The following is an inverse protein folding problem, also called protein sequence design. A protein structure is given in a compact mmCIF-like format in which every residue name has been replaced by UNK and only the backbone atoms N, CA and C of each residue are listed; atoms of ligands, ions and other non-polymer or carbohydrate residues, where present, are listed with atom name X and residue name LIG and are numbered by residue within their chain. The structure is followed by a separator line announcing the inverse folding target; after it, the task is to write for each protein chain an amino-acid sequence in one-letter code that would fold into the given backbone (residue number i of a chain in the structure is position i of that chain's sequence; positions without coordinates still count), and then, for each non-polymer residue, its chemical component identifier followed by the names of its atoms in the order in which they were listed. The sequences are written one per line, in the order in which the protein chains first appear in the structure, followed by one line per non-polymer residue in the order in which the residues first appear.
data_IF_740223085010
#
_entry.id   IF_740223085010
#
_cell.length_a   1.000
_cell.length_b   1.000
_cell.length_c   1.000
_cell.angle_alpha   90.00
_cell.angle_beta   90.00
_cell.angle_gamma   90.00
#
_symmetry.space_group_name_H-M   'P 1'
#
loop_
_entity.id
_entity.type
_entity.pdbx_description
1 polymer ?
#
# COMPACT_ATOMS: atom_id res chain seq x y z
N UNK A 1 20.02 -9.15 21.31
CA UNK A 1 20.04 -9.20 19.54
C UNK A 1 20.33 -10.68 18.95
N UNK A 2 19.66 -11.36 18.16
CA UNK A 2 20.44 -12.48 17.94
C UNK A 2 20.90 -12.62 16.39
N UNK A 3 22.31 -13.18 16.06
CA UNK A 3 23.50 -12.64 15.98
C UNK A 3 23.03 -13.90 14.44
N UNK A 4 21.69 -13.76 13.85
CA UNK A 4 21.86 -14.74 12.68
C UNK A 4 21.68 -13.98 12.30
N UNK A 5 22.84 -14.46 10.99
CA UNK A 5 23.18 -13.49 9.36
C UNK A 5 22.30 -14.17 8.76
N UNK A 6 21.11 -15.19 8.57
CA UNK A 6 20.19 -15.57 7.48
C UNK A 6 19.14 -15.63 8.42
N UNK A 7 17.60 -15.41 7.48
CA UNK A 7 16.25 -15.72 8.02
C UNK A 7 16.33 -17.23 8.43
N UNK A 8 15.17 -17.63 9.49
CA UNK A 8 14.96 -18.80 9.56
C UNK A 8 13.97 -19.71 8.18
N UNK A 9 13.63 -18.95 7.55
CA UNK A 9 12.76 -19.75 6.75
C UNK A 9 13.54 -18.98 5.33
N UNK A 10 13.97 -19.70 4.29
CA UNK A 10 14.71 -19.43 3.47
C UNK A 10 14.12 -20.19 2.16
N UNK A 11 14.41 -19.73 0.82
CA UNK A 11 14.47 -20.83 -0.50
C UNK A 11 15.72 -21.75 -0.39
N UNK A 12 15.57 -22.32 -0.69
CA UNK A 12 16.91 -23.53 -0.71
C UNK A 12 17.90 -23.63 -0.90
N UNK A 13 17.56 -22.48 -3.01
CA UNK A 13 18.91 -22.40 -3.84
C UNK A 13 20.08 -21.73 -3.04
N UNK A 14 19.54 -20.73 -2.11
CA UNK A 14 20.06 -19.58 -1.69
C UNK A 14 20.96 -20.54 -0.24
N UNK A 15 22.40 -19.96 -0.16
CA UNK A 15 22.70 -20.27 1.17
C UNK A 15 24.02 -19.46 2.04
N UNK A 16 24.51 -18.73 0.90
CA UNK A 16 24.82 -17.35 1.12
C UNK A 16 24.32 -16.42 2.42
N UNK A 17 25.33 -16.03 3.06
CA UNK A 17 24.61 -14.99 4.75
C UNK A 17 24.56 -13.36 3.90
N UNK A 18 23.14 -12.88 4.47
CA UNK A 18 22.82 -12.12 4.59
C UNK A 18 23.98 -10.48 4.67
N UNK A 19 23.85 -9.80 3.83
CA UNK A 19 25.37 -8.77 4.19
C UNK A 19 24.65 -7.39 5.18
N UNK A 20 25.38 -6.87 6.02
CA UNK A 20 24.64 -5.84 6.24
C UNK A 20 25.20 -4.42 5.46
N UNK A 21 23.71 -3.86 5.22
CA UNK A 21 23.93 -2.50 4.30
C UNK A 21 22.91 -1.43 4.80
N UNK A 22 23.49 -0.09 4.71
CA UNK A 22 22.64 1.01 4.69
C UNK A 22 21.24 1.07 3.63
N UNK A 23 20.31 1.73 4.26
CA UNK A 23 19.06 1.57 3.19
C UNK A 23 19.82 2.48 1.87
N UNK A 24 20.04 3.48 2.45
CA UNK A 24 21.30 4.49 0.99
C UNK A 24 21.80 3.53 0.23
N UNK A 25 22.10 2.62 0.13
CA UNK A 25 23.43 1.44 -0.58
C UNK A 25 22.87 0.83 -2.19
N UNK A 26 21.30 0.81 -1.59
CA UNK A 26 20.31 0.05 -2.33
C UNK A 26 19.00 0.56 -3.04
N UNK A 27 18.68 1.94 -2.41
CA UNK A 27 17.70 2.76 -2.44
C UNK A 27 18.19 4.55 -3.21
N UNK A 28 17.39 4.82 -4.23
CA UNK A 28 17.37 6.52 -4.27
C UNK A 28 16.44 6.97 -3.73
N UNK A 29 16.01 8.26 -2.99
CA UNK A 29 15.41 8.82 -2.76
C UNK A 29 15.05 10.02 -3.90
N UNK A 30 13.40 10.51 -3.96
CA UNK A 30 13.26 11.16 -4.35
C UNK A 30 12.10 12.20 -3.66
N UNK A 31 12.21 14.02 -3.59
CA UNK A 31 11.24 14.34 -2.76
C UNK A 31 10.04 14.87 -3.09
N UNK A 32 8.84 15.45 -2.62
CA UNK A 32 7.75 15.70 -2.96
C UNK A 32 7.26 17.05 -3.27
N UNK A 33 6.70 17.78 -3.66
CA UNK A 33 6.12 18.87 -4.36
C UNK A 33 5.54 19.59 -3.12
N UNK A 34 6.15 20.97 -3.18
CA UNK A 34 5.49 22.09 -1.88
C UNK A 34 4.35 22.79 -2.64
N UNK A 35 3.11 22.76 -2.57
CA UNK A 35 2.53 23.89 -3.53
C UNK A 35 1.39 24.51 -2.30
N UNK A 36 0.88 25.48 -2.47
CA UNK A 36 0.03 26.58 -1.67
C UNK A 36 -1.47 26.26 -2.00
N UNK A 37 -1.92 26.57 -1.21
CA UNK A 37 -3.64 26.50 -1.45
C UNK A 37 -4.16 27.19 -2.60
N UNK A 38 -3.42 27.97 -3.23
CA UNK A 38 -3.93 28.78 -4.59
C UNK A 38 -3.56 28.37 -5.87
N UNK A 39 -2.53 27.52 -5.85
CA UNK A 39 -2.58 26.40 -6.92
C UNK A 39 -3.75 25.07 -7.13
N UNK A 40 -4.52 24.86 -6.26
CA UNK A 40 -5.35 23.90 -6.38
C UNK A 40 -6.15 24.18 -7.19
N UNK A 41 -6.32 23.01 -8.16
CA UNK A 41 -7.45 23.27 -9.32
C UNK A 41 -8.40 21.72 -9.32
N UNK A 42 -9.40 21.85 -10.16
CA UNK A 42 -10.47 20.88 -10.18
C UNK A 42 -9.45 19.69 -11.27
N UNK A 43 -8.78 20.28 -12.20
CA UNK A 43 -7.71 19.19 -12.84
C UNK A 43 -6.33 19.65 -13.13
N UNK A 44 -5.25 18.70 -13.34
CA UNK A 44 -3.78 19.15 -13.30
C UNK A 44 -3.43 17.97 -12.80
N UNK A 45 -2.18 18.03 -12.24
CA UNK A 45 -1.02 17.45 -11.81
C UNK A 45 -2.25 16.50 -10.10
N UNK A 46 -2.32 15.39 -10.50
CA UNK A 46 -2.57 14.87 -9.00
C UNK A 46 -1.11 14.84 -7.59
N UNK A 47 -1.47 14.77 -6.94
CA UNK A 47 -0.82 14.99 -5.55
C UNK A 47 -0.48 13.80 -4.72
N UNK A 48 -0.21 12.80 -4.72
CA UNK A 48 -0.37 11.76 -3.68
C UNK A 48 0.08 12.22 -2.19
N UNK A 49 -0.67 12.11 -1.07
CA UNK A 49 -0.37 12.05 0.42
C UNK A 49 -0.79 11.35 1.01
N UNK A 50 -0.67 11.24 1.98
CA UNK A 50 -0.75 10.57 3.29
C UNK A 50 -2.58 9.69 3.54
N UNK A 51 -2.75 10.89 3.01
CA UNK A 51 -4.47 10.21 2.65
C UNK A 51 -4.89 9.17 1.88
N UNK A 52 -3.90 9.81 0.55
CA UNK A 52 -3.81 8.61 -0.31
C UNK A 52 -3.27 6.85 -0.35
N UNK A 53 -2.55 6.69 0.87
CA UNK A 53 -2.15 5.70 1.48
C UNK A 53 -3.03 4.95 2.17
N UNK A 54 -3.62 3.86 1.67
CA UNK A 54 -3.67 2.54 3.07
C UNK A 54 -3.90 1.27 2.04
N UNK A 55 -3.52 1.07 3.57
CA UNK A 55 -3.15 -0.65 3.45
C UNK A 55 -2.12 -0.63 2.63
N UNK A 56 -0.93 -0.35 2.36
CA UNK A 56 0.40 -0.80 1.34
C UNK A 56 -0.31 -0.46 0.02
N UNK A 57 -1.22 -0.37 -0.25
CA UNK A 57 -2.06 0.35 -1.63
C UNK A 57 -2.25 2.20 -2.01
N UNK A 58 -1.95 2.53 -3.18
CA UNK A 58 -2.82 3.41 -3.86
C UNK A 58 -4.33 3.92 -3.65
N UNK A 59 -5.19 4.57 -3.03
CA UNK A 59 -6.44 4.50 -3.05
C UNK A 59 -6.72 6.02 -3.97
N UNK A 60 -7.61 5.92 -3.88
CA UNK A 60 -8.50 7.26 -4.74
C UNK A 60 -9.62 7.99 -3.43
N UNK A 61 -8.34 8.86 -2.48
CA UNK A 61 -9.21 9.38 -1.34
C UNK A 61 -8.81 10.88 -1.16
N UNK A 62 -9.80 12.19 -0.77
CA UNK A 62 -9.08 13.27 -0.81
C UNK A 62 -7.67 13.74 -2.24
N UNK A 63 -8.50 13.60 -3.26
CA UNK A 63 -7.19 13.87 -4.33
C UNK A 63 -7.49 15.17 -4.42
N UNK A 64 -6.08 15.60 -4.14
CA UNK A 64 -5.35 17.50 -4.77
C UNK A 64 -4.94 17.44 -5.85
N UNK A 65 -4.99 18.05 -7.19
CA UNK A 65 -4.83 18.45 -8.07
C UNK A 65 -4.05 20.17 -8.22
N UNK A 66 -2.92 20.03 -8.72
CA UNK A 66 -2.77 21.16 -8.80
C UNK A 66 -1.82 22.13 -10.55
N UNK A 67 -1.70 23.13 -10.50
CA UNK A 67 -1.96 23.38 -11.67
C UNK A 67 -0.21 23.16 -12.09
N UNK A 68 -0.46 22.50 -13.39
CA UNK A 68 0.93 21.56 -14.06
C UNK A 68 2.31 22.34 -13.74
N UNK A 69 2.07 23.76 -14.23
CA UNK A 69 2.80 24.67 -14.63
C UNK A 69 4.11 25.12 -13.03
N UNK A 70 3.16 24.62 -11.58
CA UNK A 70 4.05 25.03 -10.77
C UNK A 70 4.95 23.44 -10.54
N UNK A 71 4.84 22.49 -11.12
CA UNK A 71 5.30 21.26 -10.55
C UNK A 71 6.45 20.94 -10.76
N UNK A 72 7.91 20.94 -9.64
CA UNK A 72 9.13 20.95 -10.25
C UNK A 72 9.56 19.83 -9.54
N UNK A 73 8.40 18.92 -9.25
CA UNK A 73 9.09 17.63 -8.81
C UNK A 73 8.74 16.35 -9.78
N UNK A 74 9.79 15.47 -9.77
CA UNK A 74 9.21 13.93 -10.25
C UNK A 74 8.01 13.52 -10.44
N UNK A 75 7.59 12.67 -12.02
CA UNK A 75 6.58 12.07 -11.45
C UNK A 75 6.96 10.43 -10.78
N UNK A 76 5.49 10.28 -10.65
CA UNK A 76 6.15 9.13 -9.82
C UNK A 76 6.06 8.06 -11.14
N UNK A 77 6.88 7.19 -11.11
CA UNK A 77 6.95 5.64 -12.00
C UNK A 77 6.96 4.26 -11.46
N UNK A 78 6.45 3.30 -11.95
CA UNK A 78 5.52 1.99 -11.78
C UNK A 78 7.18 1.10 -11.21
N UNK A 79 7.12 1.00 -10.04
CA UNK A 79 7.77 0.49 -8.86
C UNK A 79 8.27 1.56 -7.94
N UNK A 80 8.01 2.49 -7.81
CA UNK A 80 8.28 3.84 -6.82
C UNK A 80 7.31 3.40 -5.75
N UNK A 81 7.93 3.22 -4.40
CA UNK A 81 7.35 3.33 -3.23
C UNK A 81 6.84 4.41 -2.44
N UNK A 82 5.98 5.01 -1.88
CA UNK A 82 6.11 6.76 -1.63
C UNK A 82 5.73 6.02 -0.14
N UNK A 83 6.32 6.95 0.53
CA UNK A 83 5.93 7.22 2.40
C UNK A 83 6.03 8.19 2.61
N UNK A 84 4.98 8.20 4.10
CA UNK A 84 4.55 9.03 4.74
C UNK A 84 5.87 9.65 5.46
N UNK A 85 6.66 11.21 5.14
CA UNK A 85 7.94 11.00 6.68
C UNK A 85 7.66 12.05 6.84
N UNK A 86 6.06 12.83 6.88
CA UNK A 86 5.49 13.77 7.77
C UNK A 86 4.27 14.11 8.12
N UNK A 87 3.87 14.10 9.54
CA UNK A 87 2.22 13.60 9.91
C UNK A 87 2.28 14.61 10.72
N UNK A 88 0.98 14.82 11.58
CA UNK A 88 0.32 15.33 12.82
C UNK A 88 -0.04 14.15 13.66
N UNK A 89 -0.19 13.07 12.82
CA UNK A 89 0.02 11.74 13.35
C UNK A 89 1.31 10.98 13.51
N UNK A 90 1.63 10.46 14.52
CA UNK A 90 3.25 9.41 14.72
C UNK A 90 3.20 8.61 14.10
N UNK A 91 1.70 7.67 13.82
CA UNK A 91 1.79 6.19 13.53
C UNK A 91 1.00 6.11 11.99
N UNK A 92 1.54 7.62 11.24
CA UNK A 92 1.12 7.62 10.02
C UNK A 92 2.37 7.69 9.41
N UNK A 93 3.77 7.96 10.50
CA UNK A 93 4.73 8.37 10.14
C UNK A 93 5.65 6.67 9.63
N UNK A 94 6.13 6.38 8.33
CA UNK A 94 6.52 5.27 7.67
C UNK A 94 5.36 4.27 6.95
N UNK A 95 4.03 4.86 6.80
CA UNK A 95 3.21 4.59 5.87
C UNK A 95 3.30 4.55 4.84
N UNK A 96 3.56 3.60 4.25
CA UNK A 96 3.80 3.41 2.39
C UNK A 96 3.07 2.32 1.46
N UNK A 97 3.17 3.09 0.45
CA UNK A 97 2.40 2.34 -0.59
C UNK A 97 3.66 2.15 -2.18
N UNK A 98 3.19 1.10 -3.08
CA UNK A 98 4.28 0.78 -3.63
C UNK A 98 3.07 1.03 -5.24
N UNK A 99 3.44 1.97 -6.12
CA UNK A 99 3.54 2.35 -7.38
C UNK A 99 2.95 1.34 -8.19
N UNK A 100 1.88 0.58 -8.56
CA UNK A 100 1.61 -0.72 -9.53
C UNK A 100 1.43 -0.77 -11.12
N UNK A 101 1.27 0.77 -10.99
CA UNK A 101 0.32 0.90 -12.38
C UNK A 101 1.51 2.18 -12.96
N UNK A 102 1.35 2.43 -14.23
CA UNK A 102 1.75 3.82 -14.35
C UNK A 102 0.16 4.92 -14.28
N UNK A 103 0.84 6.19 -13.42
CA UNK A 103 0.16 6.95 -12.89
C UNK A 103 0.64 8.47 -14.19
N UNK A 104 -0.23 8.74 -14.93
CA UNK A 104 0.42 10.25 -15.75
C UNK A 104 0.10 11.44 -14.72
N UNK A 105 1.02 12.17 -14.98
CA UNK A 105 0.95 13.53 -14.60
C UNK A 105 0.58 13.22 -12.56
N UNK A 106 1.48 12.53 -12.34
CA UNK A 106 1.14 12.11 -11.09
C UNK A 106 2.72 12.24 -10.13
N UNK A 107 2.50 13.76 -9.01
CA UNK A 107 3.81 13.69 -8.26
C UNK A 107 3.19 13.44 -6.57
N UNK A 108 4.28 13.25 -5.95
CA UNK A 108 4.49 13.29 -4.45
C UNK A 108 4.11 14.55 -3.77
N UNK A 109 3.40 14.68 -2.87
CA UNK A 109 3.85 16.05 -1.46
C UNK A 109 4.36 15.83 -0.70
N UNK A 110 5.04 17.30 -0.55
CA UNK A 110 6.16 17.34 0.53
C UNK A 110 6.53 16.48 1.61
N UNK A 111 4.90 16.22 1.82
CA UNK A 111 5.42 15.31 3.25
C UNK A 111 5.33 13.54 3.26
N UNK A 112 5.94 13.89 1.96
CA UNK A 112 5.87 11.99 1.41
C UNK A 112 7.38 12.43 0.55
N UNK A 113 8.18 11.11 0.81
CA UNK A 113 9.54 10.67 0.07
C UNK A 113 9.27 9.25 -0.56
N UNK A 114 9.98 9.90 -2.02
CA UNK A 114 9.63 8.36 -3.17
C UNK A 114 11.05 7.77 -2.99
N UNK A 115 10.83 6.59 -2.74
CA UNK A 115 12.34 5.33 -2.90
C UNK A 115 11.98 4.64 -4.53
N UNK A 116 13.03 4.91 -4.84
CA UNK A 116 13.37 3.95 -6.23
C UNK A 116 14.45 2.97 -6.20
N UNK A 117 14.19 1.31 -6.36
CA UNK A 117 15.18 0.81 -5.76
C UNK A 117 14.93 -0.60 -7.47
N UNK A 118 16.23 -1.30 -7.61
CA UNK A 118 16.33 -1.92 -8.70
C UNK A 118 15.43 -3.26 -8.26
N UNK A 119 15.42 -3.21 -6.81
CA UNK A 119 14.07 -4.42 -6.60
C UNK A 119 13.00 -3.74 -6.01
N UNK A 120 12.05 -3.38 -6.13
CA UNK A 120 11.11 -2.41 -6.07
C UNK A 120 9.99 -3.17 -4.56
N UNK A 121 9.57 -5.00 -5.37
CA UNK A 121 9.00 -5.69 -4.85
C UNK A 121 9.62 -6.06 -3.31
N UNK A 122 10.95 -6.57 -3.18
CA UNK A 122 11.27 -6.85 -2.03
C UNK A 122 11.36 -6.01 -1.44
N UNK A 123 12.15 -4.21 -1.64
CA UNK A 123 11.86 -3.38 -0.58
C UNK A 123 10.67 -2.53 -0.65
N UNK A 124 9.83 -3.29 -0.97
CA UNK A 124 8.12 -2.81 -0.49
C UNK A 124 8.11 -3.53 0.52
N UNK A 125 8.40 -4.96 0.64
CA UNK A 125 8.40 -6.16 1.51
C UNK A 125 9.35 -6.00 2.37
N UNK A 126 10.43 -5.65 2.40
CA UNK A 126 11.37 -4.96 3.32
C UNK A 126 10.61 -4.15 4.65
N UNK A 127 10.31 -2.89 3.93
CA UNK A 127 9.27 -2.05 4.47
C UNK A 127 8.22 -2.21 5.32
N UNK A 128 7.71 -3.37 4.64
CA UNK A 128 6.37 -4.32 5.29
C UNK A 128 7.05 -4.86 6.65
N UNK A 129 8.48 -4.93 7.37
CA UNK A 129 8.72 -5.74 8.59
C UNK A 129 8.85 -5.06 9.78
N UNK A 130 8.52 -5.94 10.75
CA UNK A 130 8.87 -4.85 11.96
C UNK A 130 10.17 -4.46 12.26
N UNK A 131 11.29 -4.96 11.32
CA UNK A 131 12.53 -4.21 12.07
C UNK A 131 12.39 -2.38 11.04
N UNK A 132 11.82 -2.18 9.95
CA UNK A 132 11.82 -0.80 9.81
C UNK A 132 11.09 -0.36 10.63
N UNK A 133 9.18 -0.62 11.08
CA UNK A 133 9.00 0.05 12.04
C UNK A 133 9.99 0.73 13.20
N UNK A 134 11.13 -0.75 13.57
CA UNK A 134 11.96 -0.14 15.17
C UNK A 134 12.71 0.77 14.63
N UNK A 135 13.13 1.02 12.95
CA UNK A 135 14.19 1.65 12.94
C UNK A 135 13.43 3.60 12.56
N UNK A 136 12.28 2.99 11.65
CA UNK A 136 11.44 4.51 11.97
C UNK A 136 11.21 4.62 13.37
N UNK A 137 10.81 3.88 14.28
CA UNK A 137 10.90 4.51 15.89
C UNK A 137 12.28 5.07 16.43
N UNK A 138 13.38 4.12 16.47
CA UNK A 138 14.34 4.99 17.15
C UNK A 138 15.00 6.07 16.25
N UNK A 139 15.22 6.14 15.46
CA UNK A 139 15.57 7.40 14.11
C UNK A 139 14.45 8.62 14.57
N UNK A 140 12.99 8.76 15.31
CA UNK A 140 12.40 9.49 14.78
C UNK A 140 12.37 9.86 16.42
N UNK A 141 12.69 11.75 16.50
CA UNK A 141 12.63 12.07 17.85
C UNK A 141 11.82 12.45 18.57
N UNK A 142 11.93 12.95 19.97
CA UNK A 142 10.74 12.48 20.67
C UNK A 142 9.85 13.95 20.10
N UNK A 143 10.02 15.11 19.57
CA UNK A 143 9.21 15.78 19.60
C UNK A 143 8.65 16.07 18.05
N UNK A 144 9.34 15.92 17.31
CA UNK A 144 9.06 15.71 16.17
C UNK A 144 8.41 14.77 15.17
N UNK A 145 7.32 14.95 14.33
CA UNK A 145 6.66 13.68 13.70
C UNK A 145 7.17 13.85 12.39
N UNK A 146 8.30 13.26 11.93
CA UNK A 146 9.01 13.44 10.89
C UNK A 146 10.22 12.39 10.45
N UNK A 147 10.41 11.84 9.66
CA UNK A 147 11.81 11.51 8.98
C UNK A 147 12.13 11.77 7.74
N UNK A 148 13.37 12.05 8.35
CA UNK A 148 14.89 12.73 7.40
C UNK A 148 15.10 12.02 6.37
N UNK A 149 15.61 12.52 5.22
CA UNK A 149 17.01 11.88 4.38
C UNK A 149 17.76 11.28 5.31
N UNK A 150 18.96 12.10 6.05
CA UNK A 150 19.68 12.13 7.05
C UNK A 150 19.50 10.29 7.91
N UNK A 151 18.28 10.39 8.27
CA UNK A 151 17.62 9.29 9.49
C UNK A 151 17.20 7.87 8.64
N UNK A 152 16.98 8.29 7.39
CA UNK A 152 16.88 7.56 6.44
C UNK A 152 18.47 6.81 5.89
N UNK A 153 19.02 7.59 5.88
CA UNK A 153 20.57 6.95 5.39
C UNK A 153 21.62 6.35 6.84
N UNK A 154 21.12 6.42 8.04
CA UNK A 154 21.09 5.59 9.22
C UNK A 154 20.57 4.51 9.28
N UNK A 155 19.62 4.08 8.67
CA UNK A 155 19.09 2.92 8.73
C UNK A 155 20.07 1.84 8.11
N UNK A 156 20.03 0.73 8.96
CA UNK A 156 20.83 -0.96 8.39
C UNK A 156 19.81 -1.58 8.11
N UNK A 157 19.94 -2.41 6.71
CA UNK A 157 19.10 -3.83 6.95
C UNK A 157 20.08 -5.25 6.67
N UNK A 158 19.89 -6.66 6.61
CA UNK A 158 20.15 -7.40 6.22
C UNK A 158 20.01 -7.66 5.01
N UNK A 159 20.76 -7.91 4.09
CA UNK A 159 20.34 -7.87 2.64
C UNK A 159 20.61 -8.70 1.63
N UNK A 160 20.44 -9.82 1.20
CA UNK A 160 20.63 -10.78 0.11
C UNK A 160 21.13 -10.67 -1.04
N UNK A 161 21.64 -11.59 -1.91
CA UNK A 161 21.65 -11.37 -3.30
C UNK A 161 20.89 -10.54 -3.85
N UNK A 162 21.00 -10.20 -5.10
CA UNK A 162 19.83 -9.39 -5.75
C UNK A 162 19.31 -10.59 -6.35
N UNK A 163 19.39 -11.65 -6.41
CA UNK A 163 18.84 -12.95 -7.10
C UNK A 163 17.94 -13.67 -6.03
N UNK A 164 18.36 -13.61 -5.04
CA UNK A 164 17.24 -14.22 -4.13
C UNK A 164 16.04 -12.89 -3.65
N UNK A 165 16.59 -11.20 -3.65
CA UNK A 165 16.11 -10.18 -3.50
C UNK A 165 14.61 -10.05 -4.85
N UNK A 166 14.89 -10.58 -5.55
CA UNK A 166 13.85 -10.75 -6.75
C UNK A 166 12.74 -12.15 -6.74
N UNK A 167 13.76 -13.19 -5.89
CA UNK A 167 13.23 -14.38 -5.40
C UNK A 167 11.46 -14.21 -4.45
N UNK A 168 12.23 -13.18 -3.41
CA UNK A 168 11.39 -13.28 -2.18
C UNK A 168 10.69 -12.02 -2.35
N UNK A 169 10.82 -10.71 -3.17
CA UNK A 169 9.73 -10.05 -3.83
C UNK A 169 8.90 -10.79 -4.53
N UNK A 170 9.30 -11.66 -5.63
CA UNK A 170 8.13 -12.24 -6.45
C UNK A 170 7.03 -12.83 -5.63
N UNK A 171 7.82 -13.63 -4.10
CA UNK A 171 6.72 -14.39 -3.37
C UNK A 171 5.67 -13.49 -2.34
N UNK A 172 6.35 -12.26 -2.42
CA UNK A 172 5.46 -11.32 -1.59
C UNK A 172 4.05 -10.91 -2.51
N UNK A 173 5.04 -10.09 -3.96
CA UNK A 173 3.68 -9.54 -4.60
C UNK A 173 2.77 -10.43 -5.09
N UNK A 174 2.80 -12.04 -5.40
CA UNK A 174 2.28 -13.38 -5.54
C UNK A 174 0.96 -13.50 -4.31
N UNK A 175 1.65 -13.29 -2.54
CA UNK A 175 0.55 -13.55 -1.71
C UNK A 175 -0.10 -11.88 -1.39
N UNK A 176 0.33 -11.11 -1.91
CA UNK A 176 -0.58 -9.72 -1.65
C UNK A 176 -1.42 -9.70 -2.97
N UNK A 177 -1.00 -10.04 -4.18
CA UNK A 177 -2.04 -10.69 -5.34
C UNK A 177 -3.33 -11.52 -4.84
N UNK A 178 -2.68 -12.48 -4.10
CA UNK A 178 -4.20 -13.83 -3.66
C UNK A 178 -4.78 -13.14 -2.49
N UNK A 179 -4.34 -12.46 -1.60
CA UNK A 179 -5.13 -11.68 -1.03
C UNK A 179 -5.83 -10.76 -1.55
N UNK A 180 -5.89 -9.63 -2.50
CA UNK A 180 -6.36 -8.91 -2.97
C UNK A 180 -7.87 -9.37 -3.81
N UNK A 181 -7.33 -10.79 -4.48
CA UNK A 181 -8.25 -11.33 -5.48
C UNK A 181 -9.57 -12.14 -4.38
N UNK A 182 -8.98 -12.85 -3.37
CA UNK A 182 -9.84 -13.15 -2.10
C UNK A 182 -10.61 -12.51 -1.73
N UNK A 183 -10.25 -10.98 -1.30
CA UNK A 183 -10.97 -10.41 -0.32
C UNK A 183 -11.69 -9.56 -1.44
N UNK A 184 -11.66 -9.38 -3.15
CA UNK A 184 -12.63 -9.13 -3.66
C UNK A 184 -14.18 -10.29 -4.36
N UNK A 185 -12.95 -11.10 -4.03
CA UNK A 185 -14.30 -12.50 -4.05
C UNK A 185 -15.37 -12.61 -2.61
N UNK A 186 -14.81 -12.16 -1.53
CA UNK A 186 -15.54 -12.33 -0.31
C UNK A 186 -16.53 -11.00 -0.23
N UNK A 187 -16.00 -9.89 -1.00
CA UNK A 187 -16.89 -8.61 -1.17
C UNK A 187 -18.34 -8.83 -1.84
N UNK A 188 -17.79 -9.43 -3.24
CA UNK A 188 -18.68 -10.07 -4.11
C UNK A 188 -20.02 -11.25 -3.52
N UNK A 189 -19.09 -12.03 -3.06
CA UNK A 189 -19.95 -12.92 -1.95
C UNK A 189 -21.02 -12.41 -1.21
N UNK A 190 -20.60 -11.09 -0.18
CA UNK A 190 -21.47 -10.96 0.57
C UNK A 190 -22.37 -9.82 0.22
N UNK A 191 -21.94 -9.36 -0.96
CA UNK A 191 -23.41 -8.33 -1.65
C UNK A 191 -24.16 -9.42 -2.78
N UNK A 192 -23.73 -10.45 -3.28
CA UNK A 192 -24.57 -11.41 -3.53
C UNK A 192 -25.27 -12.35 -2.87
N UNK A 193 -25.35 -12.44 -1.17
CA UNK A 193 -25.69 -12.94 -0.31
C UNK A 193 -27.18 -11.92 0.36
N UNK A 194 -26.47 -10.71 0.16
CA UNK A 194 -27.68 -9.36 0.58
C UNK A 194 -28.22 -9.18 -0.46
N UNK A 195 -28.28 -9.28 -1.60
CA UNK A 195 -29.62 -9.53 -2.84
C UNK A 195 -30.36 -10.64 -2.76
N UNK A 196 -29.61 -12.10 -2.49
CA UNK A 196 -30.48 -12.68 -2.46
C UNK A 196 -31.47 -12.79 -1.14
N UNK A 197 -30.94 -12.54 0.16
CA UNK A 197 -31.51 -12.07 1.19
C UNK A 197 -33.09 -11.22 0.71
N UNK A 198 -32.21 -10.10 0.18
CA UNK A 198 -33.39 -9.05 -0.27
C UNK A 198 -34.44 -9.73 -1.04
N UNK A 199 -34.16 -10.38 -2.01
CA UNK A 199 -34.54 -10.96 -3.60
C UNK A 199 -36.15 -12.38 -2.86
N UNK A 200 -35.03 -13.15 -2.61
CA UNK A 200 -35.67 -14.81 -2.21
C UNK A 200 -36.84 -14.80 -0.50
N UNK A 201 -37.01 -13.54 -0.22
CA UNK A 201 -38.09 -13.86 1.12
C UNK A 201 -39.55 -12.52 0.46
N UNK A 202 -40.44 -12.87 0.65
CA UNK A 202 -41.40 -12.14 -0.15
C UNK A 202 -41.73 -10.64 0.68
N UNK A 203 -41.69 -9.52 -0.15
CA UNK A 203 -42.17 -7.84 0.63
C UNK A 203 -43.31 -7.31 0.33
N UNK A 204 -43.61 -6.58 0.84
CA UNK A 204 -44.67 -5.60 0.78
C UNK A 204 -46.68 -6.06 0.33
N UNK A 205 -46.44 -7.22 0.63
CA UNK A 205 -47.62 -8.16 1.47
C UNK A 205 -47.62 -9.16 0.43
N UNK A 206 -46.78 -9.07 -0.71
CA UNK A 206 -46.25 -10.54 -1.62
C UNK A 206 -46.55 -11.60 -0.79
N UNK A 207 -47.02 -12.86 -1.21
CA UNK A 207 -47.04 -14.32 -0.79
C UNK A 207 -45.65 -15.00 -1.81
N UNK A 208 -44.95 -14.42 -2.72
CA UNK A 208 -44.09 -14.92 -3.20
C UNK A 208 -42.83 -13.65 -3.55
N UNK A 209 -41.71 -14.50 -3.36
CA UNK A 209 -40.29 -13.81 -3.46
C UNK A 209 -40.09 -13.47 -5.13
N UNK A 210 -39.43 -12.63 -5.02
CA UNK A 210 -39.03 -11.95 -6.61
C UNK A 210 -38.16 -13.31 -7.55
N UNK A 211 -37.32 -13.81 -6.54
CA UNK A 211 -36.50 -14.80 -6.38
C UNK A 211 -36.88 -16.18 -6.17
N UNK A 212 -36.70 -16.83 -6.70
CA UNK A 212 -37.14 -18.97 -6.03
C UNK A 212 -36.33 -19.36 -6.82
N UNK A 213 -36.44 -20.82 -6.33
CA UNK A 213 -35.89 -21.98 -6.71
C UNK A 213 -36.78 -22.76 -7.24
N UNK A 214 -36.34 -23.35 -9.05
CA UNK A 214 -37.41 -23.88 -9.86
C UNK A 214 -37.69 -25.05 -8.75
N UNK A 215 -39.26 -25.13 -9.21
CA UNK A 215 -39.83 -26.20 -8.52
C UNK A 215 -40.82 -26.15 -7.77
N UNK A 216 -40.27 -24.77 -6.62
CA UNK A 216 -41.67 -24.10 -5.74
C UNK A 216 -42.80 -23.48 -6.32
N UNK A 217 -43.67 -23.34 -6.27
CA UNK A 217 -44.82 -22.68 -7.41
C UNK A 217 -45.78 -21.85 -6.36
N UNK A 218 -46.25 -22.62 -4.86
CA UNK A 218 -47.25 -22.75 -4.05
C UNK A 218 -46.82 -21.14 -3.46
N UNK A 219 -48.23 -20.55 -2.56
CA UNK A 219 -47.70 -19.11 -1.82
C UNK A 219 -47.21 -19.29 -0.37
N UNK A 220 -46.45 -18.40 -0.45
CA UNK A 220 -46.10 -18.79 1.18
C UNK A 220 -47.24 -18.13 1.89
N UNK A 221 -47.67 -19.20 3.21
CA UNK A 221 -48.53 -19.02 4.41
C UNK A 221 -47.47 -18.44 5.56
N UNK A 222 -48.35 -17.37 5.71
CA UNK A 222 -48.06 -16.78 7.29
C UNK A 222 -48.33 -17.30 7.84
N UNK A 223 -47.77 -17.97 9.02
CA UNK A 223 -47.72 -18.61 10.20
C UNK A 223 -47.18 -17.68 11.65
N UNK A 224 -47.81 -18.00 12.57
CA UNK A 224 -47.70 -17.17 13.77
C UNK A 224 -46.38 -18.29 14.36
#
# INVERSE_FOLDING_TARGET
MSNHKTPSIRFKEFTDDWEQRKLTDFVSFFSGLTYTPSDIQENGTLVLRSSNVSDGEIIDADNVYVRSEVVNSENVQEGDIIVVVRNGSRSLIGKHAQIKHFMPNTVIGAFMTGIRSECPSFTNALLNTPHFDEEIAMNMGATINQITGYMFSKMEFRMPSLSEQKKIGSFFDNLDNLITLHQRKYEKLVNVKKSMLDKMFPKNGKKVPEIRFKGFTDDWEQRK
#
